data_IF_907304238241
#
_entry.id   IF_907304238241
#
_cell.length_a   1.000
_cell.length_b   1.000
_cell.length_c   1.000
_cell.angle_alpha   90.00
_cell.angle_beta   90.00
_cell.angle_gamma   90.00
#
_symmetry.space_group_name_H-M   'P 1'
#
loop_
_entity.id
_entity.type
_entity.pdbx_description
1 polymer ?
#
# COMPACT_ATOMS: atom_id res chain seq x y z
N UNK A 1 14.43 10.51 -9.18
CA UNK A 1 14.48 8.99 -8.84
C UNK A 1 12.65 8.09 -9.05
N UNK A 2 12.37 7.14 -9.66
CA UNK A 2 11.02 6.88 -10.17
C UNK A 2 10.19 7.01 -8.88
N UNK A 3 9.04 7.59 -9.17
CA UNK A 3 8.05 7.82 -7.89
C UNK A 3 6.99 7.24 -8.65
N UNK A 4 5.55 7.29 -8.28
CA UNK A 4 4.03 7.62 -8.50
C UNK A 4 3.34 8.09 -7.27
N UNK A 5 2.36 8.38 -7.41
CA UNK A 5 1.26 9.15 -6.13
C UNK A 5 0.06 8.47 -6.40
N UNK A 6 -0.27 7.98 -5.50
CA UNK A 6 -1.92 6.83 -5.55
C UNK A 6 -2.63 7.50 -4.20
N UNK A 7 -4.19 7.60 -4.44
CA UNK A 7 -4.70 7.89 -3.54
C UNK A 7 -5.62 7.08 -2.99
N UNK A 8 -5.52 7.25 -2.03
CA UNK A 8 -6.24 6.06 -1.36
C UNK A 8 -7.94 6.67 0.31
N UNK A 9 -9.00 6.08 -0.55
CA UNK A 9 -10.04 6.76 0.18
C UNK A 9 -10.49 5.39 1.40
N UNK A 10 -10.04 5.85 2.33
CA UNK A 10 -10.32 4.77 4.12
C UNK A 10 -11.47 4.84 4.02
N UNK A 11 -11.68 3.34 4.23
CA UNK A 11 -12.93 2.91 4.44
C UNK A 11 -13.51 2.90 5.86
N UNK A 12 -15.42 2.79 5.63
CA UNK A 12 -14.98 2.46 7.16
C UNK A 12 -14.76 1.34 7.75
N UNK A 13 -14.41 -0.24 7.74
CA UNK A 13 -14.18 -1.16 8.08
C UNK A 13 -12.68 -1.25 8.88
N UNK A 14 -11.63 -0.17 8.23
CA UNK A 14 -10.06 -0.08 8.48
C UNK A 14 -10.01 0.84 9.39
N UNK A 15 -10.91 1.11 10.29
CA UNK A 15 -10.73 2.16 11.52
C UNK A 15 -10.57 1.04 12.33
N UNK A 16 -10.41 1.71 13.43
CA UNK A 16 -10.83 1.02 15.35
C UNK A 16 -11.13 1.90 15.94
N UNK A 17 -11.45 1.56 17.36
CA UNK A 17 -12.39 2.20 18.22
C UNK A 17 -11.84 3.96 18.41
N UNK A 18 -10.85 4.30 18.08
CA UNK A 18 -9.62 5.44 18.06
C UNK A 18 -10.18 6.06 17.28
N UNK A 19 -11.41 5.94 16.42
CA UNK A 19 -11.46 6.52 14.95
C UNK A 19 -10.77 7.25 14.19
N UNK A 20 -9.86 6.18 13.63
CA UNK A 20 -8.75 6.88 12.41
C UNK A 20 -8.63 4.86 12.16
N UNK A 21 -7.34 5.13 11.01
CA UNK A 21 -7.34 3.80 10.06
C UNK A 21 -6.06 2.79 11.47
N UNK A 22 -6.92 1.18 11.53
CA UNK A 22 -6.00 1.01 12.30
C UNK A 22 -4.27 0.78 11.97
N UNK A 23 -3.43 0.67 12.67
CA UNK A 23 -1.59 0.63 12.33
C UNK A 23 -1.63 -0.43 11.58
N UNK A 24 -2.71 -1.71 11.52
CA UNK A 24 -2.02 -2.90 10.95
C UNK A 24 -2.72 -2.74 9.08
N UNK A 25 -3.43 -2.17 9.31
CA UNK A 25 -3.94 -1.92 7.38
C UNK A 25 -3.04 -1.08 6.92
N UNK A 26 -1.73 -0.75 7.48
CA UNK A 26 -0.80 0.71 6.17
C UNK A 26 -0.20 0.11 5.44
N UNK A 27 -0.13 -1.69 5.82
CA UNK A 27 0.78 -2.41 5.07
C UNK A 27 0.31 -2.71 3.33
N UNK A 28 -0.96 -2.62 3.50
CA UNK A 28 -1.64 -2.79 2.61
C UNK A 28 -2.05 -1.68 1.49
N UNK A 29 -1.93 -0.53 2.42
CA UNK A 29 -1.65 0.90 1.36
C UNK A 29 -0.35 1.00 1.14
N UNK A 30 0.46 0.66 1.71
CA UNK A 30 2.05 1.01 1.26
C UNK A 30 2.00 -0.21 -0.25
N UNK A 31 1.68 -1.61 -0.23
CA UNK A 31 1.58 -2.85 -1.22
C UNK A 31 0.58 -1.82 -2.76
N UNK A 32 -0.51 -1.16 -1.96
CA UNK A 32 -0.65 -0.44 -3.49
C UNK A 32 -0.22 0.66 -4.28
N UNK A 33 0.56 1.30 -3.37
CA UNK A 33 1.43 1.79 -4.03
C UNK A 33 2.64 1.63 -4.85
N UNK A 34 3.10 0.37 -4.13
CA UNK A 34 3.80 -0.83 -4.95
C UNK A 34 3.33 -0.94 -6.61
N UNK A 35 2.62 -1.40 -6.11
CA UNK A 35 1.38 -2.21 -7.34
C UNK A 35 1.26 -0.75 -8.34
N UNK A 36 1.35 0.61 -7.79
CA UNK A 36 0.63 1.31 -8.94
C UNK A 36 2.44 1.99 -9.54
N UNK A 37 3.40 1.51 -9.00
CA UNK A 37 4.74 2.10 -9.03
C UNK A 37 5.07 1.17 -10.47
N UNK A 38 4.69 -0.06 -10.04
CA UNK A 38 5.39 -0.33 -11.11
C UNK A 38 4.65 -0.65 -12.77
N UNK A 39 3.09 -0.58 -12.47
CA UNK A 39 2.13 -0.15 -13.77
C UNK A 39 2.84 0.97 -13.69
N UNK A 40 2.90 1.97 -13.42
CA UNK A 40 3.50 3.60 -13.94
C UNK A 40 4.98 2.91 -15.08
N UNK A 41 5.62 2.38 -14.11
CA UNK A 41 6.69 1.78 -15.35
C UNK A 41 6.78 0.97 -16.57
N UNK A 42 5.24 0.39 -16.92
CA UNK A 42 4.68 -0.40 -17.77
C UNK A 42 5.33 -2.13 -17.29
N UNK A 43 5.11 -2.03 -16.53
CA UNK A 43 5.36 -3.50 -15.61
C UNK A 43 3.37 -3.54 -15.06
N UNK A 44 3.11 -4.51 -14.73
CA UNK A 44 1.94 -5.42 -13.83
C UNK A 44 2.79 -6.52 -12.84
N UNK A 45 1.99 -6.31 -11.92
CA UNK A 45 2.62 -7.18 -10.61
C UNK A 45 1.72 -8.69 -11.14
N UNK A 46 0.79 -8.72 -11.83
CA UNK A 46 0.72 -9.90 -12.35
C UNK A 46 1.54 -10.39 -13.49
N UNK A 47 1.96 -9.24 -14.47
CA UNK A 47 3.20 -10.09 -15.56
C UNK A 47 4.61 -10.83 -14.58
N UNK A 48 4.65 -9.94 -13.60
CA UNK A 48 5.79 -10.48 -12.87
C UNK A 48 6.06 -11.74 -12.31
N UNK A 49 4.32 -12.30 -11.79
CA UNK A 49 3.91 -13.63 -11.18
C UNK A 49 4.22 -14.50 -12.77
N UNK A 50 3.52 -14.16 -13.54
CA UNK A 50 3.49 -15.06 -14.98
C UNK A 50 5.01 -15.47 -15.37
N UNK A 51 5.79 -15.03 -15.08
CA UNK A 51 7.24 -14.94 -15.32
C UNK A 51 8.24 -15.84 -14.37
N UNK A 52 7.14 -16.75 -13.27
CA UNK A 52 7.91 -17.27 -12.09
C UNK A 52 8.08 -16.90 -11.20
N UNK A 53 8.34 -15.25 -10.83
CA UNK A 53 9.02 -14.50 -10.12
C UNK A 53 8.15 -13.80 -8.91
N UNK A 54 8.52 -14.32 -7.78
CA UNK A 54 7.94 -13.06 -6.56
C UNK A 54 8.24 -12.89 -5.70
N UNK A 55 8.04 -11.58 -5.33
CA UNK A 55 8.49 -10.53 -4.53
C UNK A 55 8.01 -10.52 -2.84
N UNK A 56 8.45 -11.85 -2.11
CA UNK A 56 7.98 -11.04 -1.11
C UNK A 56 8.63 -10.42 -0.10
N UNK A 57 7.94 -9.33 0.63
CA UNK A 57 8.36 -8.53 1.86
C UNK A 57 9.33 -9.10 3.00
N UNK A 58 10.50 -8.81 2.81
CA UNK A 58 11.47 -9.37 4.26
C UNK A 58 11.12 -8.47 5.32
N UNK A 59 11.25 -7.30 5.08
CA UNK A 59 11.17 -5.97 6.10
C UNK A 59 10.31 -4.92 5.90
N UNK A 60 9.27 -4.17 6.37
CA UNK A 60 9.32 -2.87 6.63
C UNK A 60 8.97 -2.01 7.07
N UNK A 61 9.49 -1.07 7.32
CA UNK A 61 9.43 0.33 8.70
C UNK A 61 8.50 1.32 8.48
N UNK A 62 7.71 1.73 9.29
CA UNK A 62 6.81 2.79 8.76
C UNK A 62 6.87 3.16 10.58
N UNK A 63 6.78 4.52 10.09
CA UNK A 63 6.85 5.86 11.43
C UNK A 63 5.48 6.53 11.08
N UNK A 64 4.79 6.07 12.06
CA UNK A 64 3.42 7.00 12.25
C UNK A 64 3.22 8.07 12.87
N UNK A 65 3.07 9.59 11.79
CA UNK A 65 2.89 11.09 12.18
C UNK A 65 1.77 11.56 12.42
N UNK A 66 0.60 11.05 11.52
CA UNK A 66 -0.67 11.18 11.84
C UNK A 66 -1.42 10.59 11.10
N UNK A 67 -2.72 10.58 11.78
CA UNK A 67 -3.78 9.54 11.62
C UNK A 67 -4.44 10.21 10.03
N UNK A 68 -5.04 8.62 9.63
CA UNK A 68 -5.71 8.96 8.70
C UNK A 68 -7.23 8.41 9.21
N UNK A 69 -8.10 9.49 8.38
CA UNK A 69 -9.49 9.58 8.93
C UNK A 69 -10.21 8.86 7.99
N UNK A 70 -11.19 8.47 8.27
CA UNK A 70 -12.50 7.74 7.38
C UNK A 70 -13.22 9.42 7.26
N UNK A 71 -13.94 9.06 6.28
CA UNK A 71 -14.84 10.42 5.73
C UNK A 71 -16.06 11.00 6.40
#
# INVERSE_FOLDING_TARGET
>A
MIHTTHSIRVRYGETDPMKYVYYGNYAEYLELGRVELFRSIGMSYNEIENQGIWLPVSEYKIKYLKPALYD
#
